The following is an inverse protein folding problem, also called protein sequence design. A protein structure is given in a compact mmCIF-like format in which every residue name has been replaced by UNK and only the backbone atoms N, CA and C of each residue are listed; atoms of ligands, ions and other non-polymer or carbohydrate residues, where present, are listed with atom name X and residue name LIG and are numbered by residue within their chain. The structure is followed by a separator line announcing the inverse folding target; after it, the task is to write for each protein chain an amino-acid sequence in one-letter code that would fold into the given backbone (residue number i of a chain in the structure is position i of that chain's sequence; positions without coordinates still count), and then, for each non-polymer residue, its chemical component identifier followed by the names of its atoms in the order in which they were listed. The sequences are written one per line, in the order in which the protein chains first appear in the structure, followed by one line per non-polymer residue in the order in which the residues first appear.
data_IF_417954248436
#
_entry.id   IF_417954248436
#
_cell.length_a   1.000
_cell.length_b   1.000
_cell.length_c   1.000
_cell.angle_alpha   90.00
_cell.angle_beta   90.00
_cell.angle_gamma   90.00
#
_symmetry.space_group_name_H-M   'P 1'
#
loop_
_entity.id
_entity.type
_entity.pdbx_description
1 polymer ?
#
# COMPACT_ATOMS: atom_id res chain seq x y z
N UNK A 1 13.82 14.83 -0.81
CA UNK A 1 13.62 16.09 0.66
C UNK A 1 12.33 15.25 1.20
N UNK A 2 12.51 16.05 2.32
CA UNK A 2 11.68 15.49 3.48
C UNK A 2 10.70 16.18 2.82
N UNK A 3 10.65 17.90 3.25
CA UNK A 3 9.44 18.38 2.68
C UNK A 3 9.42 18.95 1.58
N UNK A 4 8.27 18.92 0.72
CA UNK A 4 7.89 19.32 -0.61
C UNK A 4 8.50 20.48 -0.90
N UNK A 5 9.06 20.67 -1.40
CA UNK A 5 9.71 22.37 -2.09
C UNK A 5 8.14 23.26 -2.61
N UNK A 6 7.39 21.92 -3.17
CA UNK A 6 6.07 23.06 -3.45
C UNK A 6 4.85 22.09 -2.27
N UNK A 7 4.39 23.25 -1.42
CA UNK A 7 3.48 23.04 -0.38
C UNK A 7 2.34 23.12 -0.91
N UNK A 8 1.79 23.91 -1.79
CA UNK A 8 0.72 24.36 -2.30
C UNK A 8 0.96 24.99 -3.33
N UNK A 9 -0.02 24.28 -4.44
CA UNK A 9 -0.12 24.61 -5.79
C UNK A 9 1.14 25.87 -6.28
N UNK A 10 1.35 25.70 -7.15
CA UNK A 10 2.24 27.06 -8.14
C UNK A 10 0.80 27.81 -8.87
N UNK A 11 0.66 28.94 -9.39
CA UNK A 11 -0.31 29.48 -10.19
C UNK A 11 0.87 30.04 -11.16
N UNK A 12 1.72 30.36 -10.92
CA UNK A 12 2.69 30.55 -12.46
C UNK A 12 4.41 30.05 -11.67
N UNK A 13 5.23 29.97 -12.50
CA UNK A 13 6.99 29.96 -12.22
C UNK A 13 7.62 31.07 -12.84
N UNK A 14 7.84 32.36 -12.27
CA UNK A 14 8.27 33.37 -12.76
C UNK A 14 9.39 33.97 -12.02
N UNK A 15 10.21 33.16 -10.90
CA UNK A 15 11.53 33.44 -10.68
C UNK A 15 11.24 34.22 -9.16
N UNK A 16 10.12 34.78 -8.85
CA UNK A 16 10.21 35.81 -7.73
C UNK A 16 10.23 35.58 -6.31
N UNK A 17 9.90 34.30 -6.04
CA UNK A 17 9.99 33.81 -4.36
C UNK A 17 11.38 32.12 -4.60
N UNK A 18 11.74 31.41 -3.31
CA UNK A 18 12.68 30.83 -3.08
C UNK A 18 12.00 29.93 -4.50
N UNK A 19 10.89 29.25 -4.09
CA UNK A 19 10.41 27.69 -4.60
C UNK A 19 10.23 28.20 -6.43
N UNK A 20 9.60 29.16 -6.36
CA UNK A 20 9.83 29.34 -7.84
C UNK A 20 11.44 29.28 -8.69
N UNK A 21 11.96 29.90 -7.83
CA UNK A 21 13.63 29.83 -8.13
C UNK A 21 14.22 28.29 -7.98
N UNK A 22 13.66 28.04 -7.21
CA UNK A 22 14.59 26.51 -7.06
C UNK A 22 13.66 25.50 -8.33
N UNK A 23 12.63 25.36 -8.43
CA UNK A 23 11.64 24.75 -9.15
C UNK A 23 12.39 25.17 -10.68
N UNK A 24 12.24 26.34 -11.43
CA UNK A 24 13.06 26.90 -12.39
C UNK A 24 14.34 25.86 -12.51
N UNK A 25 15.24 26.18 -11.52
CA UNK A 25 16.46 25.49 -11.92
C UNK A 25 16.47 23.86 -11.59
N UNK A 26 15.73 22.85 -10.88
CA UNK A 26 15.15 21.70 -11.35
C UNK A 26 15.15 21.54 -13.08
N UNK A 27 13.99 22.22 -13.00
CA UNK A 27 13.51 22.25 -14.84
C UNK A 27 14.35 22.31 -15.90
N UNK A 28 15.54 23.29 -15.63
CA UNK A 28 16.67 23.68 -16.61
C UNK A 28 18.18 23.09 -15.91
N UNK A 29 18.13 22.16 -14.82
CA UNK A 29 18.90 21.15 -15.23
C UNK A 29 18.57 19.59 -15.14
N UNK A 30 17.38 19.58 -15.39
CA UNK A 30 16.61 18.58 -15.34
C UNK A 30 16.32 17.29 -14.30
N UNK A 31 16.52 18.10 -13.15
CA UNK A 31 16.63 17.69 -11.50
C UNK A 31 15.83 16.98 -11.03
N UNK A 32 14.88 15.48 -11.03
CA UNK A 32 14.12 15.23 -10.89
C UNK A 32 13.71 15.24 -8.61
N UNK A 33 13.00 16.36 -8.71
CA UNK A 33 12.89 16.78 -6.97
C UNK A 33 11.11 15.23 -6.56
N UNK A 34 12.12 14.37 -5.64
CA UNK A 34 10.86 14.02 -4.55
C UNK A 34 11.35 14.01 -3.25
N UNK A 35 10.21 14.26 -2.23
CA UNK A 35 9.59 14.34 -1.21
C UNK A 35 8.92 13.51 -0.75
N UNK A 36 9.32 12.77 0.58
CA UNK A 36 8.80 12.03 1.43
C UNK A 36 8.08 12.62 2.06
N UNK A 37 7.96 13.13 3.04
CA UNK A 37 7.06 13.90 3.87
C UNK A 37 6.70 12.76 4.81
N UNK A 38 4.80 12.92 4.92
CA UNK A 38 4.35 12.14 6.22
C UNK A 38 4.03 10.73 4.88
N UNK A 39 4.71 10.61 4.13
CA UNK A 39 4.81 8.86 3.50
C UNK A 39 5.88 8.00 4.34
N UNK A 40 6.86 8.57 4.79
CA UNK A 40 7.76 8.08 5.54
C UNK A 40 7.41 7.99 6.94
N UNK A 41 6.83 9.08 7.29
CA UNK A 41 6.03 8.98 9.07
C UNK A 41 5.32 7.74 8.84
N UNK A 42 4.47 7.18 7.63
CA UNK A 42 3.44 6.71 7.81
C UNK A 42 3.87 5.16 7.68
N UNK A 43 5.47 4.76 6.78
CA UNK A 43 6.09 3.49 6.91
C UNK A 43 6.41 2.87 8.15
N UNK A 44 6.55 1.84 7.85
CA UNK A 44 6.36 0.65 9.03
C UNK A 44 7.82 0.53 9.19
N UNK A 45 8.69 0.80 8.32
CA UNK A 45 10.23 0.81 8.75
C UNK A 45 10.97 2.07 8.40
N UNK A 46 9.81 3.08 8.74
CA UNK A 46 10.22 4.56 8.34
C UNK A 46 10.77 5.20 9.71
N UNK A 47 10.92 6.40 9.96
CA UNK A 47 11.41 7.79 10.78
C UNK A 47 11.31 6.94 11.93
N UNK A 48 9.90 6.98 12.38
CA UNK A 48 9.28 6.70 13.77
C UNK A 48 10.22 4.78 14.38
N UNK A 49 9.95 3.96 13.00
CA UNK A 49 10.46 2.70 13.69
C UNK A 49 12.18 3.24 14.05
N UNK A 50 13.02 3.95 13.17
CA UNK A 50 13.94 4.08 13.76
C UNK A 50 14.54 4.78 14.78
N UNK A 51 13.42 5.82 15.31
CA UNK A 51 12.78 6.33 16.51
C UNK A 51 13.59 5.29 17.72
N UNK A 52 12.85 4.50 17.48
CA UNK A 52 12.23 3.34 18.27
C UNK A 52 13.48 2.41 18.43
N UNK A 53 14.23 2.39 17.50
CA UNK A 53 15.36 1.46 17.31
C UNK A 53 16.69 2.13 17.99
N UNK A 54 16.90 3.37 18.27
CA UNK A 54 18.06 4.15 18.69
C UNK A 54 17.52 4.12 20.15
N UNK A 55 16.12 4.45 20.37
CA UNK A 55 15.96 4.50 21.82
C UNK A 55 15.94 2.93 22.69
N UNK A 56 16.16 1.61 21.94
CA UNK A 56 16.18 0.38 22.25
C UNK A 56 14.69 -0.04 22.65
N UNK A 57 13.48 0.40 22.11
CA UNK A 57 12.31 0.02 22.76
C UNK A 57 11.69 -1.04 21.93
N UNK A 58 11.73 -1.76 23.02
CA UNK A 58 10.68 -3.40 23.03
C UNK A 58 8.99 -3.03 22.48
N UNK A 59 8.83 -4.39 21.61
CA UNK A 59 7.32 -4.48 21.81
C UNK A 59 6.94 -3.53 20.77
N UNK A 60 7.34 -2.83 19.94
CA UNK A 60 7.02 -1.69 19.26
C UNK A 60 5.79 -1.99 18.35
N UNK A 61 5.01 -0.77 18.34
CA UNK A 61 3.59 -1.20 18.13
C UNK A 61 3.36 0.21 17.13
N UNK A 62 2.74 0.31 16.07
CA UNK A 62 2.09 1.51 15.47
C UNK A 62 0.93 2.18 16.58
N UNK A 63 1.49 3.57 16.46
CA UNK A 63 0.09 4.37 17.26
C UNK A 63 -1.11 4.72 17.14
N UNK A 64 -1.16 4.92 15.56
CA UNK A 64 -2.66 5.17 15.07
C UNK A 64 -2.43 4.68 13.55
N UNK A 65 -2.84 3.38 13.83
CA UNK A 65 -2.75 2.76 12.23
C UNK A 65 -4.34 3.27 11.72
N UNK A 66 -3.73 3.04 10.29
CA UNK A 66 -4.83 3.58 9.32
C UNK A 66 -5.50 2.64 8.60
N UNK A 67 -6.69 3.24 8.96
CA UNK A 67 -7.87 2.18 8.77
C UNK A 67 -8.81 2.27 7.26
N UNK A 68 -9.04 1.68 6.53
CA UNK A 68 -9.50 1.33 5.48
C UNK A 68 -8.67 1.41 4.06
N UNK A 69 -7.10 1.31 4.48
CA UNK A 69 -6.49 1.36 3.08
C UNK A 69 -6.00 0.07 2.71
N UNK A 70 -6.80 -1.28 2.91
CA UNK A 70 -6.87 -1.94 2.44
C UNK A 70 -8.13 -2.59 1.55
N UNK A 71 -8.01 -3.00 0.65
CA UNK A 71 -8.94 -3.58 -0.43
C UNK A 71 -8.62 -4.78 -0.20
N UNK A 72 -9.95 -5.85 -0.63
CA UNK A 72 -9.96 -7.34 -1.04
C UNK A 72 -10.17 -7.02 -2.62
N UNK A 73 -9.85 -7.97 -3.08
CA UNK A 73 -10.15 -8.12 -4.66
C UNK A 73 -10.52 -9.75 -4.51
N UNK A 74 -11.71 -10.08 -5.28
CA UNK A 74 -12.40 -10.98 -5.56
C UNK A 74 -12.91 -11.23 -7.13
N UNK A 75 -12.24 -12.26 -7.39
CA UNK A 75 -11.92 -12.64 -8.93
C UNK A 75 -12.48 -14.50 -9.42
N UNK A 76 -13.45 -14.16 -10.34
CA UNK A 76 -13.85 -15.37 -10.64
C UNK A 76 -12.84 -16.17 -12.01
N UNK A 77 -12.31 -17.22 -11.70
CA UNK A 77 -11.52 -17.87 -12.44
C UNK A 77 -11.33 -18.96 -12.99
N UNK A 78 -11.34 -19.91 -14.09
CA UNK A 78 -11.56 -21.07 -14.95
C UNK A 78 -10.83 -21.92 -13.77
N UNK A 79 -10.65 -23.01 -13.19
CA UNK A 79 -10.13 -23.73 -12.41
C UNK A 79 -8.26 -23.64 -12.78
N UNK A 80 -8.56 -24.15 -13.99
CA UNK A 80 -6.90 -24.33 -14.86
C UNK A 80 -6.13 -23.48 -14.83
N UNK A 81 -6.69 -21.93 -14.47
CA UNK A 81 -6.03 -20.47 -14.48
C UNK A 81 -5.75 -20.22 -13.27
N UNK A 82 -6.58 -20.72 -12.51
CA UNK A 82 -6.36 -19.79 -11.06
C UNK A 82 -5.09 -19.53 -10.75
N UNK A 83 -3.93 -20.77 -10.66
CA UNK A 83 -2.67 -20.60 -10.07
C UNK A 83 -1.99 -19.52 -10.84
N UNK A 84 -2.27 -19.47 -11.98
CA UNK A 84 -1.72 -18.17 -12.89
C UNK A 84 -2.08 -16.90 -12.89
N UNK A 85 -3.39 -16.69 -12.40
CA UNK A 85 -3.94 -15.46 -11.73
C UNK A 85 -3.33 -14.99 -10.32
N UNK A 86 -3.17 -16.34 -9.39
CA UNK A 86 -3.01 -15.59 -8.30
C UNK A 86 -1.37 -15.75 -7.72
N UNK A 87 -0.46 -16.23 -9.03
CA UNK A 87 1.20 -15.86 -9.02
C UNK A 87 1.19 -14.60 -9.16
N UNK A 88 0.24 -14.13 -10.39
CA UNK A 88 0.26 -13.06 -11.15
C UNK A 88 -0.52 -11.85 -10.02
N UNK A 89 -1.29 -11.85 -9.28
CA UNK A 89 -1.67 -11.11 -8.02
C UNK A 89 -0.49 -10.86 -7.27
N UNK A 90 -0.13 -12.13 -6.58
CA UNK A 90 1.27 -11.80 -5.68
C UNK A 90 2.57 -11.53 -6.01
N UNK A 91 2.88 -11.32 -7.22
CA UNK A 91 3.61 -10.92 -8.19
C UNK A 91 3.76 -9.17 -8.24
N UNK A 92 2.21 -8.76 -8.35
CA UNK A 92 1.84 -7.38 -8.50
C UNK A 92 1.73 -6.87 -6.80
N UNK A 93 1.95 -7.71 -5.78
CA UNK A 93 1.99 -7.29 -4.29
C UNK A 93 0.83 -7.59 -3.59
N UNK A 94 -0.33 -8.43 -3.77
CA UNK A 94 -1.30 -8.65 -3.15
C UNK A 94 -0.89 -9.58 -2.02
N UNK A 95 -1.92 -10.54 -1.47
CA UNK A 95 -1.39 -11.45 -0.76
C UNK A 95 -0.32 -11.19 0.77
N UNK A 96 -0.31 -9.84 0.96
CA UNK A 96 0.94 -9.85 1.75
C UNK A 96 0.07 -9.27 3.50
N UNK A 97 -0.15 -10.48 4.34
CA UNK A 97 -0.60 -10.55 5.64
C UNK A 97 0.46 -10.43 6.50
N UNK A 98 0.84 -9.70 7.58
CA UNK A 98 1.47 -9.47 8.38
C UNK A 98 2.80 -9.89 7.55
N UNK A 99 3.79 -10.97 8.35
CA UNK A 99 4.80 -11.76 8.08
C UNK A 99 4.69 -13.21 7.18
N UNK A 100 3.49 -12.98 6.67
CA UNK A 100 2.62 -14.00 5.95
C UNK A 100 2.62 -13.18 4.23
N UNK A 101 2.88 -13.84 3.19
CA UNK A 101 3.07 -13.42 1.92
C UNK A 101 1.98 -14.48 1.06
N UNK A 102 1.90 -14.27 -0.27
CA UNK A 102 1.26 -15.23 -0.43
C UNK A 102 -0.40 -15.88 -0.59
N UNK A 103 -1.03 -14.45 -0.01
CA UNK A 103 -1.78 -14.88 1.30
C UNK A 103 -3.30 -15.04 0.19
N UNK A 104 -4.17 -15.93 -0.49
CA UNK A 104 -5.24 -16.02 -0.57
C UNK A 104 -5.99 -16.81 0.01
N UNK A 105 -7.24 -16.95 -0.77
CA UNK A 105 -8.62 -17.70 -0.32
C UNK A 105 -9.00 -18.20 -1.31
N UNK A 106 -9.47 -19.43 -1.82
CA UNK A 106 -9.88 -19.77 -2.74
C UNK A 106 -11.42 -20.40 -2.40
N UNK A 107 -12.55 -20.80 -3.35
CA UNK A 107 -13.63 -21.19 -2.94
C UNK A 107 -14.22 -21.53 -4.66
N UNK A 108 -14.43 -23.06 -4.79
CA UNK A 108 -15.10 -23.28 -5.91
C UNK A 108 -16.12 -23.19 -6.16
N UNK A 109 -16.69 -22.72 -7.09
CA UNK A 109 -17.75 -22.38 -7.53
C UNK A 109 -18.77 -22.52 -8.75
N UNK A 110 -19.86 -22.25 -9.40
CA UNK A 110 -20.14 -22.14 -10.68
C UNK A 110 -20.87 -20.70 -11.22
N UNK A 111 -19.98 -20.08 -12.07
CA UNK A 111 -20.49 -19.11 -12.75
C UNK A 111 -21.38 -19.37 -14.28
N UNK A 112 -22.30 -18.34 -14.06
CA UNK A 112 -23.18 -18.15 -15.53
C UNK A 112 -23.11 -17.16 -15.99
N UNK A 113 -22.87 -17.59 -17.64
CA UNK A 113 -22.75 -16.10 -19.05
C UNK A 113 -23.69 -16.74 -19.78
N UNK A 114 -23.44 -15.71 -20.70
CA UNK A 114 -24.38 -15.97 -22.09
C UNK A 114 -23.37 -14.91 -23.09
N UNK A 115 -23.15 -15.60 -24.10
CA UNK A 115 -22.08 -14.48 -25.09
C UNK A 115 -23.04 -14.12 -25.92
N UNK A 116 -23.13 -12.99 -26.18
CA UNK A 116 -24.01 -11.64 -27.15
C UNK A 116 -23.73 -11.74 -28.10
N UNK A 117 -23.96 -10.63 -29.18
CA UNK A 117 -23.64 -10.01 -30.09
C UNK A 117 -21.92 -9.26 -30.03
N UNK A 118 -21.27 -9.06 -30.72
CA UNK A 118 -20.25 -8.76 -30.18
C UNK A 118 -18.87 -9.14 -29.37
N UNK A 119 -19.50 -10.20 -28.86
CA UNK A 119 -18.50 -10.64 -27.64
C UNK A 119 -17.65 -11.85 -28.60
N UNK A 120 -16.23 -12.16 -28.32
CA UNK A 120 -15.46 -12.94 -28.64
C UNK A 120 -15.11 -13.82 -27.34
N UNK A 121 -15.67 -14.98 -26.41
CA UNK A 121 -15.87 -15.63 -25.32
C UNK A 121 -14.78 -16.68 -25.46
N UNK A 122 -14.29 -16.69 -24.11
CA UNK A 122 -12.95 -17.91 -24.21
C UNK A 122 -13.76 -19.21 -24.70
N UNK A 123 -15.05 -19.63 -24.31
CA UNK A 123 -15.72 -20.64 -24.29
C UNK A 123 -17.28 -20.16 -24.23
N UNK A 124 -17.82 -21.39 -24.81
CA UNK A 124 -19.64 -21.23 -25.10
C UNK A 124 -19.94 -20.70 -26.56
N UNK A 125 -21.39 -21.01 -26.69
CA UNK A 125 -21.76 -20.07 -27.85
C UNK A 125 -22.77 -18.99 -27.28
N UNK A 126 -22.61 -18.55 -28.61
CA UNK A 126 -23.52 -17.02 -28.57
C UNK A 126 -25.02 -17.49 -28.56
N UNK A 127 -25.51 -16.70 -27.66
CA UNK A 127 -26.86 -16.62 -27.51
C UNK A 127 -27.32 -18.25 -26.63
N UNK A 128 -26.54 -19.25 -25.86
CA UNK A 128 -27.00 -19.60 -25.04
C UNK A 128 -26.34 -19.55 -23.82
N UNK A 129 -27.26 -19.53 -22.81
CA UNK A 129 -26.32 -19.74 -21.79
C UNK A 129 -25.52 -20.66 -20.95
N UNK A 130 -24.73 -21.06 -20.74
CA UNK A 130 -23.49 -21.42 -20.21
C UNK A 130 -23.33 -21.55 -18.44
N UNK A 131 -22.99 -22.53 -18.33
CA UNK A 131 -22.22 -22.72 -16.59
C UNK A 131 -20.75 -22.99 -16.74
N UNK A 132 -19.63 -22.49 -16.12
CA UNK A 132 -18.59 -22.43 -15.94
C UNK A 132 -18.21 -22.78 -14.50
N UNK A 133 -17.28 -24.14 -14.31
CA UNK A 133 -16.60 -24.17 -12.96
C UNK A 133 -15.51 -23.02 -12.78
N UNK A 134 -15.51 -22.49 -11.93
CA UNK A 134 -14.72 -21.28 -11.81
C UNK A 134 -14.71 -21.47 -10.38
N UNK A 135 -13.00 -21.03 -10.15
CA UNK A 135 -12.30 -20.80 -8.56
C UNK A 135 -13.23 -19.11 -8.39
N UNK A 136 -13.27 -18.68 -7.21
CA UNK A 136 -13.47 -17.43 -6.67
C UNK A 136 -12.29 -17.22 -5.64
N UNK A 137 -11.61 -16.38 -6.55
CA UNK A 137 -9.97 -16.41 -5.51
C UNK A 137 -9.97 -14.80 -4.90
N UNK A 138 -9.57 -14.97 -3.45
CA UNK A 138 -9.79 -13.76 -2.60
C UNK A 138 -8.60 -13.29 -2.26
N UNK A 139 -8.05 -12.23 -2.40
CA UNK A 139 -6.70 -11.38 -1.95
C UNK A 139 -6.67 -10.05 -1.31
N UNK A 140 -6.30 -10.07 -0.33
CA UNK A 140 -5.67 -8.81 -0.19
C UNK A 140 -5.01 -7.66 -0.38
N UNK A 141 -4.79 -6.34 -0.29
CA UNK A 141 -3.94 -5.82 -0.76
C UNK A 141 -4.15 -4.06 -0.57
N UNK A 142 -3.00 -3.19 -0.19
CA UNK A 142 -2.67 -2.04 0.12
C UNK A 142 -3.53 -1.28 -1.36
N UNK A 143 -4.39 -0.11 -0.80
CA UNK A 143 -5.21 0.65 -1.83
C UNK A 143 -4.57 1.18 -3.10
N UNK A 144 -3.00 1.38 -2.55
CA UNK A 144 -2.19 2.28 -3.42
C UNK A 144 -2.02 1.65 -4.36
N UNK A 145 -1.53 0.02 -4.02
CA UNK A 145 -1.43 -0.90 -5.26
C UNK A 145 -2.50 -1.37 -6.20
N UNK A 146 -3.74 -0.60 -5.99
CA UNK A 146 -4.94 -1.44 -6.72
C UNK A 146 -4.66 -1.45 -8.21
N UNK A 147 -4.11 -0.61 -9.03
CA UNK A 147 -3.59 -0.31 -10.23
C UNK A 147 -2.92 -1.29 -10.47
N UNK A 148 -1.87 -1.44 -10.19
CA UNK A 148 -1.33 -2.73 -10.88
C UNK A 148 -1.74 -3.60 -10.91
N UNK A 149 -2.50 -4.32 -9.47
CA UNK A 149 -2.98 -5.43 -9.10
C UNK A 149 -4.17 -5.93 -10.27
N UNK A 150 -5.15 -4.95 -10.22
CA UNK A 150 -6.16 -5.23 -11.22
C UNK A 150 -5.55 -5.12 -12.68
N UNK A 151 -4.37 -4.85 -13.36
CA UNK A 151 -3.82 -4.66 -14.56
C UNK A 151 -2.91 -6.28 -14.54
N UNK A 152 -2.32 -6.62 -13.39
CA UNK A 152 -1.98 -8.09 -13.43
C UNK A 152 -2.78 -9.04 -13.49
N UNK A 153 -4.06 -9.13 -13.45
CA UNK A 153 -5.11 -9.52 -13.02
C UNK A 153 -5.74 -9.91 -14.47
N UNK A 154 -6.01 -8.61 -14.59
CA UNK A 154 -6.33 -8.90 -16.20
C UNK A 154 -5.91 -9.63 -17.06
N UNK A 155 -4.33 -9.10 -17.30
CA UNK A 155 -3.39 -9.75 -18.12
C UNK A 155 -3.33 -11.30 -18.10
N UNK A 156 -3.46 -11.68 -16.50
CA UNK A 156 -3.58 -13.37 -16.53
C UNK A 156 -4.50 -13.68 -16.77
N UNK A 157 -5.85 -13.11 -17.01
CA UNK A 157 -6.76 -13.95 -16.69
C UNK A 157 -7.15 -14.36 -18.67
N UNK A 158 -7.92 -15.04 -18.29
CA UNK A 158 -8.05 -16.03 -19.87
C UNK A 158 -9.48 -15.37 -20.89
N UNK A 159 -10.10 -14.59 -19.95
CA UNK A 159 -11.60 -13.63 -20.20
C UNK A 159 -11.29 -12.54 -20.98
N UNK A 160 -11.58 -12.21 -21.93
CA UNK A 160 -11.78 -10.61 -22.32
C UNK A 160 -12.56 -9.85 -21.36
N UNK A 161 -13.51 -9.94 -20.54
CA UNK A 161 -14.35 -9.13 -19.72
C UNK A 161 -14.12 -9.85 -18.56
N UNK A 162 -13.23 -9.55 -17.59
CA UNK A 162 -13.12 -10.22 -16.28
C UNK A 162 -13.85 -10.19 -14.91
N UNK A 163 -14.93 -10.53 -14.64
CA UNK A 163 -15.58 -10.76 -13.11
C UNK A 163 -14.84 -10.56 -11.93
N UNK A 164 -14.70 -9.73 -11.36
CA UNK A 164 -13.89 -9.07 -10.28
C UNK A 164 -14.75 -7.96 -9.36
N UNK A 165 -14.62 -7.97 -8.14
CA UNK A 165 -15.08 -7.04 -7.04
C UNK A 165 -13.81 -6.68 -6.35
N UNK A 166 -14.00 -5.08 -5.67
CA UNK A 166 -13.27 -4.57 -4.73
C UNK A 166 -13.79 -4.06 -3.86
N UNK A 167 -13.17 -4.70 -2.31
CA UNK A 167 -14.22 -4.35 -0.97
C UNK A 167 -13.08 -3.70 -0.60
N UNK A 168 -13.43 -2.79 -0.17
CA UNK A 168 -13.14 -1.17 0.89
C UNK A 168 -13.00 -1.86 2.55
N UNK A 169 -11.86 -2.66 3.38
CA UNK A 169 -11.89 -3.26 4.63
C UNK A 169 -11.67 -2.65 5.66
N UNK A 170 -12.51 -2.87 6.78
CA UNK A 170 -12.42 -1.61 7.71
C UNK A 170 -11.23 -2.05 8.39
N UNK A 171 -10.58 -3.11 8.54
CA UNK A 171 -9.38 -3.87 9.05
C UNK A 171 -8.25 -2.57 9.28
N UNK A 172 -7.54 -2.60 10.36
CA UNK A 172 -6.76 -1.14 10.59
C UNK A 172 -5.49 -2.42 10.01
N UNK A 173 -4.46 -1.57 9.54
CA UNK A 173 -3.20 -1.94 8.90
C UNK A 173 -2.38 -1.76 10.06
N UNK A 174 -2.23 -2.74 10.47
CA UNK A 174 -0.57 -2.56 11.63
C UNK A 174 0.04 -2.56 11.01
N UNK A 175 0.91 -1.94 10.04
CA UNK A 175 1.77 -2.27 9.57
C UNK A 175 2.12 -0.79 8.44
N UNK A 176 0.76 -0.01 8.75
CA UNK A 176 1.13 1.12 8.37
C UNK A 176 0.47 2.36 8.95
N UNK A 177 1.10 3.40 9.63
CA UNK A 177 0.01 3.97 10.33
C UNK A 177 0.82 5.52 10.71
N UNK A 178 0.61 6.72 11.66
CA UNK A 178 1.74 7.38 11.96
C UNK A 178 2.17 6.94 13.65
N UNK A 179 2.89 7.30 13.63
CA UNK A 179 3.53 7.20 14.80
C UNK A 179 3.64 5.52 15.36
N UNK A 180 4.91 5.83 16.45
CA UNK A 180 5.35 4.64 17.44
C UNK A 180 4.92 4.75 18.53
N UNK A 181 4.83 3.37 19.08
CA UNK A 181 4.89 3.20 20.78
C UNK A 181 5.55 2.26 21.06
N UNK A 182 6.62 1.82 21.87
CA UNK A 182 7.16 0.60 22.60
C UNK A 182 7.80 0.79 24.66
N UNK A 183 8.07 -0.07 25.11
CA UNK A 183 8.62 0.01 26.22
C UNK A 183 10.16 -0.20 26.35
N UNK A 184 10.17 0.54 27.04
CA UNK A 184 11.98 0.66 27.81
C UNK A 184 12.05 -1.19 28.24
N UNK A 185 13.32 -1.61 27.94
CA UNK A 185 13.76 -2.79 28.65
C UNK A 185 13.95 -2.67 29.74
N UNK A 186 14.28 -1.79 30.90
CA UNK A 186 14.01 -1.06 31.95
C UNK A 186 12.90 -0.17 32.47
N UNK A 187 12.50 -0.02 33.48
CA UNK A 187 11.39 1.08 33.91
C UNK A 187 12.77 2.52 34.55
N UNK A 188 13.07 3.44 33.86
CA UNK A 188 13.64 4.64 34.29
C UNK A 188 12.98 5.95 34.67
N UNK A 189 13.28 6.90 35.41
CA UNK A 189 12.92 8.09 35.91
C UNK A 189 12.37 9.25 34.65
N UNK A 190 11.78 9.83 34.59
CA UNK A 190 11.62 11.11 33.17
C UNK A 190 12.87 11.46 33.57
N UNK A 191 13.42 11.78 34.04
CA UNK A 191 14.48 13.08 33.50
C UNK A 191 15.56 11.98 33.17
N UNK A 192 15.86 10.71 33.63
CA UNK A 192 16.57 10.14 32.60
C UNK A 192 16.26 9.23 31.42
N UNK A 193 15.07 9.24 31.06
CA UNK A 193 15.03 9.23 30.09
C UNK A 193 15.07 10.69 29.25
N UNK A 194 14.71 11.54 29.28
CA UNK A 194 14.70 13.15 28.94
C UNK A 194 16.05 12.79 28.65
N UNK A 195 17.55 12.64 29.39
CA UNK A 195 18.92 13.00 29.48
C UNK A 195 19.18 11.07 27.81
N UNK A 196 18.54 10.65 27.98
CA UNK A 196 19.03 9.57 27.63
C UNK A 196 18.29 9.65 26.04
N UNK A 197 17.26 10.68 25.49
CA UNK A 197 16.98 11.18 24.35
C UNK A 197 17.82 12.14 23.72
N UNK A 198 18.05 12.69 24.78
CA UNK A 198 19.32 14.29 24.43
C UNK A 198 20.76 13.54 24.04
N UNK A 199 20.89 12.47 24.67
CA UNK A 199 22.21 11.76 24.07
C UNK A 199 21.94 11.27 22.60
N UNK A 200 20.95 10.39 22.48
CA UNK A 200 21.07 9.81 21.53
C UNK A 200 20.55 10.23 20.21
N UNK A 201 20.13 11.37 20.38
CA UNK A 201 19.97 12.50 19.15
C UNK A 201 20.59 13.76 18.94
N UNK A 202 21.50 13.46 19.75
CA UNK A 202 22.35 14.60 19.83
C UNK A 202 21.91 16.38 20.21
N UNK A 203 20.86 16.33 21.17
CA UNK A 203 20.20 17.18 21.28
C UNK A 203 20.71 18.51 22.15
N UNK A 204 20.40 19.60 21.93
CA UNK A 204 20.89 20.81 22.85
C UNK A 204 20.08 21.08 23.89
N UNK A 205 18.51 20.85 23.60
CA UNK A 205 17.44 21.28 24.62
C UNK A 205 16.34 20.60 24.42
N UNK A 206 15.41 19.62 25.37
CA UNK A 206 14.56 18.68 24.63
C UNK A 206 13.39 20.16 25.65
N UNK A 207 12.38 20.54 24.83
CA UNK A 207 11.16 20.41 25.59
C UNK A 207 10.05 19.46 26.43
N UNK A 208 9.75 19.36 27.00
CA UNK A 208 8.66 18.14 27.67
C UNK A 208 7.78 19.20 28.37
N UNK A 209 6.35 18.24 28.61
CA UNK A 209 5.23 19.04 29.56
C UNK A 209 4.45 18.10 30.52
#
# INVERSE_FOLDING_TARGET
TFHPIIFSGLKSITGKNYVERAVLKAIENKIAIYALHTAFDNDYFGVNFRICEELDLQNQKILMPKSQNLKKLEVYVPGEYAEVVKNALFEAGAGNVGFYDECSFAVQGKGTFRPIEGSNPFSGTRNIREDADEQMVSVIFEYFKQHQIITAMKDAHPYEEVAYQIITLENQNQYSGLGRFGNLKTEIDELEFLKLVKEKFDLKIIRHS
#
